data_IF_506716890074
#
_entry.id   IF_506716890074
#
_cell.length_a   1.000
_cell.length_b   1.000
_cell.length_c   1.000
_cell.angle_alpha   90.00
_cell.angle_beta   90.00
_cell.angle_gamma   90.00
#
_symmetry.space_group_name_H-M   'P 1'
#
loop_
_entity.id
_entity.type
_entity.pdbx_description
1 polymer ?
#
# COMPACT_ATOMS: atom_id res chain seq x y z
N UNK A 1 -14.57 -23.27 -11.84
CA UNK A 1 -14.26 -22.41 -11.00
C UNK A 1 -14.63 -21.88 -9.38
N UNK A 2 -15.87 -23.32 -9.41
CA UNK A 2 -15.96 -23.61 -7.72
C UNK A 2 -15.05 -24.98 -7.08
N UNK A 3 -14.07 -25.30 -7.84
CA UNK A 3 -13.16 -26.73 -7.49
C UNK A 3 -11.83 -26.00 -6.75
N UNK A 4 -11.98 -24.78 -6.38
CA UNK A 4 -10.43 -23.91 -6.04
C UNK A 4 -10.57 -23.51 -4.95
N UNK A 5 -11.92 -24.18 -4.18
CA UNK A 5 -12.11 -24.02 -2.30
C UNK A 5 -12.40 -25.48 -1.86
N UNK A 6 -11.11 -25.91 -1.98
CA UNK A 6 -10.95 -27.38 -1.53
C UNK A 6 -10.13 -27.27 -0.28
N UNK A 7 -10.30 -28.13 1.12
CA UNK A 7 -8.96 -28.07 1.85
C UNK A 7 -7.64 -28.10 1.52
N UNK A 8 -7.23 -28.96 0.39
CA UNK A 8 -6.65 -29.71 -0.22
C UNK A 8 -5.92 -28.27 -1.15
N UNK A 9 -6.28 -27.41 -1.14
CA UNK A 9 -5.65 -26.10 -2.12
C UNK A 9 -4.62 -25.63 -0.92
N UNK A 10 -5.22 -25.71 0.35
CA UNK A 10 -4.38 -25.12 1.85
C UNK A 10 -3.08 -25.79 2.22
N UNK A 11 -3.55 -27.48 1.77
CA UNK A 11 -2.45 -28.22 1.86
C UNK A 11 -2.85 -29.71 0.82
N UNK A 12 -1.70 -29.89 0.24
CA UNK A 12 -2.07 -31.45 -0.57
C UNK A 12 -1.02 -32.30 0.08
N UNK A 13 -1.90 -33.40 0.43
CA UNK A 13 -1.35 -34.68 1.20
C UNK A 13 -0.59 -35.56 -0.19
N UNK A 14 1.17 -35.41 -0.17
CA UNK A 14 1.79 -36.26 -1.30
C UNK A 14 1.63 -37.39 -0.96
N UNK A 15 1.56 -38.93 -1.97
CA UNK A 15 1.99 -39.95 -1.76
C UNK A 15 3.12 -40.27 -0.69
N UNK A 16 4.41 -39.40 -0.72
CA UNK A 16 5.73 -39.24 0.41
C UNK A 16 5.42 -39.03 1.74
N UNK A 17 4.25 -38.41 2.08
CA UNK A 17 4.02 -38.17 3.94
C UNK A 17 4.35 -36.93 3.93
N UNK A 18 4.45 -36.55 2.65
CA UNK A 18 5.00 -34.67 3.07
C UNK A 18 4.11 -33.82 2.76
N UNK A 19 3.67 -32.97 3.05
CA UNK A 19 2.54 -31.71 2.73
C UNK A 19 3.23 -30.71 1.62
N UNK A 20 2.46 -30.60 0.83
CA UNK A 20 2.82 -29.52 -0.18
C UNK A 20 1.83 -28.64 0.33
N UNK A 21 2.10 -27.40 0.10
CA UNK A 21 1.05 -25.92 0.37
C UNK A 21 1.30 -25.04 -1.16
N UNK A 22 0.64 -25.50 -2.01
CA UNK A 22 0.71 -24.73 -3.33
C UNK A 22 0.39 -23.53 -2.91
N UNK A 23 -0.56 -23.03 -1.90
CA UNK A 23 -0.80 -21.77 -1.80
C UNK A 23 0.21 -21.17 -0.86
N UNK A 24 0.57 -21.34 -0.07
CA UNK A 24 2.15 -20.62 -0.19
C UNK A 24 3.38 -20.34 -0.97
N UNK A 25 3.31 -21.40 -1.83
CA UNK A 25 4.41 -21.70 -2.37
C UNK A 25 3.94 -20.70 -3.84
N UNK A 26 2.57 -20.16 -3.89
CA UNK A 26 2.15 -19.45 -5.11
C UNK A 26 2.25 -18.25 -4.18
N UNK A 27 2.40 -18.04 -3.25
CA UNK A 27 2.32 -16.64 -2.45
C UNK A 27 3.18 -16.23 -2.07
N UNK A 28 4.61 -16.82 -1.98
CA UNK A 28 6.18 -16.82 -2.25
C UNK A 28 6.41 -16.59 -3.47
N UNK A 29 6.11 -17.13 -4.36
CA UNK A 29 6.02 -17.36 -5.95
C UNK A 29 5.71 -16.16 -6.00
N UNK A 30 4.78 -15.47 -5.88
CA UNK A 30 4.07 -13.81 -6.30
C UNK A 30 4.39 -12.58 -5.49
N UNK A 31 5.00 -12.85 -4.71
CA UNK A 31 5.57 -11.97 -3.69
C UNK A 31 7.02 -11.97 -3.78
N UNK A 32 7.52 -12.95 -3.51
CA UNK A 32 9.34 -12.73 -3.99
C UNK A 32 9.60 -11.94 -5.14
N UNK A 33 8.57 -11.76 -6.39
CA UNK A 33 8.61 -11.76 -7.62
C UNK A 33 8.22 -10.00 -7.51
N UNK A 34 7.36 -9.58 -6.64
CA UNK A 34 7.11 -8.49 -6.05
C UNK A 34 7.83 -7.49 -6.45
N UNK A 35 7.94 -6.35 -7.07
CA UNK A 35 8.71 -5.67 -7.51
C UNK A 35 9.07 -4.26 -6.33
N UNK A 36 7.69 -4.41 -5.42
CA UNK A 36 7.93 -3.26 -4.15
C UNK A 36 9.00 -4.19 -3.27
N UNK A 37 9.12 -5.16 -3.18
CA UNK A 37 10.26 -5.98 -2.60
C UNK A 37 11.26 -5.46 -2.21
N UNK A 38 11.70 -4.89 -3.48
CA UNK A 38 13.18 -4.08 -3.05
C UNK A 38 12.81 -2.56 -3.19
N UNK A 39 12.09 -1.82 -3.10
CA UNK A 39 12.10 -0.57 -2.51
C UNK A 39 11.50 -0.48 -1.18
N UNK A 40 10.80 -2.15 -0.67
CA UNK A 40 10.75 -1.88 0.60
C UNK A 40 12.21 -2.25 0.91
N UNK A 41 12.97 -3.42 0.39
CA UNK A 41 14.16 -3.52 1.01
C UNK A 41 15.30 -2.53 0.80
N UNK A 42 15.17 -1.47 0.09
CA UNK A 42 15.99 -0.16 0.21
C UNK A 42 15.71 0.57 1.21
N UNK A 43 14.37 0.32 2.21
CA UNK A 43 13.87 0.79 3.35
C UNK A 43 14.06 0.21 4.76
N UNK A 44 13.59 -1.43 4.37
CA UNK A 44 13.63 -2.31 5.78
C UNK A 44 14.53 -3.44 4.92
N UNK A 45 15.78 -3.70 5.19
CA UNK A 45 16.32 -4.97 4.80
C UNK A 45 15.66 -6.62 5.42
N UNK A 46 15.71 -7.25 4.21
CA UNK A 46 15.50 -8.75 4.58
C UNK A 46 17.05 -9.72 4.49
N UNK A 47 16.29 -10.88 5.56
CA UNK A 47 17.82 -11.65 6.10
C UNK A 47 18.16 -12.36 4.66
N UNK A 48 17.50 -12.81 3.61
CA UNK A 48 18.12 -13.14 2.30
C UNK A 48 19.01 -12.71 2.40
N UNK A 49 19.31 -11.74 1.79
CA UNK A 49 20.56 -10.72 1.90
C UNK A 49 21.40 -10.45 2.13
N UNK A 50 22.08 -11.40 2.93
CA UNK A 50 23.01 -11.87 3.88
C UNK A 50 23.79 -12.68 2.81
N UNK A 51 22.92 -13.88 2.29
CA UNK A 51 23.52 -14.63 2.04
C UNK A 51 24.17 -14.38 0.46
N UNK A 52 23.73 -13.67 -0.18
CA UNK A 52 24.27 -12.99 -1.85
C UNK A 52 24.74 -11.85 -1.26
N UNK A 53 24.84 -10.94 -0.77
CA UNK A 53 25.76 -9.64 -0.49
C UNK A 53 27.15 -10.20 0.10
N UNK A 54 27.54 -11.20 0.74
CA UNK A 54 29.09 -11.91 0.88
C UNK A 54 29.66 -12.04 0.23
N UNK A 55 28.78 -12.66 -1.30
CA UNK A 55 29.65 -12.96 -2.53
C UNK A 55 30.15 -11.64 -3.64
N UNK A 56 29.44 -10.64 -2.87
CA UNK A 56 29.98 -9.36 -3.68
C UNK A 56 30.41 -8.25 -3.25
N UNK A 57 30.83 -8.40 -2.21
CA UNK A 57 31.74 -7.18 -1.47
C UNK A 57 32.90 -7.84 -1.14
N UNK A 58 34.24 -8.12 -2.64
CA UNK A 58 35.34 -8.28 -2.42
C UNK A 58 35.20 -7.19 -2.93
N UNK A 59 35.82 -5.87 -3.11
CA UNK A 59 36.52 -4.47 -3.31
C UNK A 59 36.51 -3.57 -2.61
N UNK A 60 37.67 -2.81 -2.11
CA UNK A 60 38.38 -1.14 -1.77
C UNK A 60 37.82 -1.15 0.13
N UNK A 61 38.44 -1.57 0.52
CA UNK A 61 38.60 -0.95 1.69
C UNK A 61 39.73 0.57 0.87
N UNK A 62 38.74 1.71 1.85
CA UNK A 62 39.80 2.81 1.60
C UNK A 62 39.69 3.69 2.48
N UNK A 63 40.67 3.34 4.28
CA UNK A 63 40.96 4.07 4.66
C UNK A 63 41.16 5.20 4.69
N UNK A 64 40.65 6.78 5.25
CA UNK A 64 41.68 7.85 5.60
C UNK A 64 41.60 8.41 6.64
N UNK A 65 42.75 9.23 6.99
CA UNK A 65 43.16 9.72 8.07
C UNK A 65 42.47 10.26 9.17
N UNK A 66 42.45 10.55 10.37
CA UNK A 66 41.77 11.45 11.17
C UNK A 66 42.87 12.40 10.99
N UNK A 67 41.96 13.60 10.74
CA UNK A 67 42.86 15.02 10.81
C UNK A 67 42.00 15.49 12.51
N UNK A 68 42.50 15.76 13.61
CA UNK A 68 42.01 16.52 14.59
C UNK A 68 41.86 18.29 14.12
N UNK A 69 40.48 18.94 14.33
CA UNK A 69 39.93 20.03 14.66
C UNK A 69 39.12 20.65 15.01
N UNK A 70 38.94 20.72 16.52
CA UNK A 70 37.67 22.17 17.00
C UNK A 70 36.36 21.42 16.86
N UNK A 71 35.96 21.23 18.14
CA UNK A 71 35.19 21.19 19.83
C UNK A 71 34.37 22.56 19.78
N UNK A 72 33.22 22.39 20.24
CA UNK A 72 32.33 21.16 21.29
C UNK A 72 30.72 21.42 21.01
N UNK A 73 29.62 20.55 21.33
CA UNK A 73 28.50 20.84 21.45
C UNK A 73 28.75 20.17 23.23
N UNK A 74 28.46 21.16 24.09
CA UNK A 74 28.56 21.17 25.66
C UNK A 74 27.44 19.88 25.90
N UNK A 75 28.06 19.45 26.79
CA UNK A 75 27.18 18.13 27.74
C UNK A 75 25.84 17.92 26.98
N UNK A 76 25.53 17.03 26.12
CA UNK A 76 24.64 16.22 26.54
C UNK A 76 24.89 14.41 26.97
N UNK A 77 25.15 14.48 27.63
CA UNK A 77 25.41 12.98 28.42
C UNK A 77 23.81 12.46 28.10
N UNK A 78 23.13 11.76 27.30
CA UNK A 78 21.94 11.35 27.21
C UNK A 78 22.26 9.84 27.50
N UNK A 79 22.48 9.90 28.50
CA UNK A 79 22.30 8.27 29.14
C UNK A 79 21.00 6.91 28.11
N UNK A 80 21.56 6.39 27.47
CA UNK A 80 20.75 5.37 27.07
C UNK A 80 19.78 4.97 27.48
N UNK A 81 18.99 5.12 28.06
CA UNK A 81 17.82 4.68 28.62
C UNK A 81 16.55 5.74 28.31
N UNK A 82 15.42 5.24 27.31
CA UNK A 82 14.68 6.12 26.83
C UNK A 82 14.91 7.27 25.60
N UNK A 83 13.69 7.27 24.88
CA UNK A 83 13.36 8.06 23.70
C UNK A 83 14.39 7.82 22.36
N UNK A 84 13.37 7.21 21.18
CA UNK A 84 13.33 7.27 20.04
C UNK A 84 13.79 8.81 19.80
N UNK A 85 14.87 9.43 18.83
CA UNK A 85 14.81 10.18 18.11
C UNK A 85 13.94 10.53 17.05
N UNK A 86 12.60 11.09 17.08
CA UNK A 86 11.65 11.58 16.31
C UNK A 86 11.75 12.72 15.64
N UNK A 87 12.95 12.94 14.79
CA UNK A 87 13.15 14.11 14.42
C UNK A 87 14.82 14.39 13.06
N UNK A 88 15.67 13.44 13.47
CA UNK A 88 16.49 13.36 12.57
C UNK A 88 16.38 12.93 11.25
N UNK A 89 16.94 13.08 10.19
CA UNK A 89 16.94 12.61 9.28
C UNK A 89 17.40 10.66 8.67
N UNK A 90 18.06 10.86 9.89
CA UNK A 90 18.94 9.14 10.35
C UNK A 90 18.17 8.30 10.91
N UNK A 91 16.81 8.77 11.78
CA UNK A 91 16.33 7.99 12.57
C UNK A 91 15.24 6.72 11.98
N UNK A 92 14.78 6.80 10.92
CA UNK A 92 14.69 5.97 10.24
C UNK A 92 15.35 5.18 10.01
N UNK A 93 16.41 4.97 9.38
CA UNK A 93 17.49 4.60 8.93
C UNK A 93 18.45 3.45 10.40
N UNK A 94 18.66 4.43 11.21
CA UNK A 94 19.02 3.58 12.66
C UNK A 94 17.76 2.86 12.60
N UNK A 95 16.61 3.14 12.78
CA UNK A 95 15.25 2.16 13.14
C UNK A 95 15.07 1.22 12.59
N UNK A 96 15.64 1.28 11.28
CA UNK A 96 15.65 0.25 10.27
C UNK A 96 16.64 -0.54 10.29
N UNK A 97 18.23 -0.49 10.96
CA UNK A 97 19.35 -1.10 11.21
C UNK A 97 18.63 -1.82 12.17
N UNK A 98 18.28 -1.11 13.28
CA UNK A 98 17.73 -1.42 14.76
C UNK A 98 16.92 -2.98 14.49
N UNK A 99 16.07 -2.78 13.77
CA UNK A 99 14.61 -3.91 13.76
C UNK A 99 15.85 -5.04 12.46
N UNK A 100 16.50 -4.68 11.59
CA UNK A 100 17.56 -5.14 10.86
C UNK A 100 18.41 -6.33 11.83
N UNK A 101 18.98 -5.76 12.67
CA UNK A 101 19.45 -7.36 14.06
C UNK A 101 18.44 -7.89 14.43
N UNK A 102 17.17 -7.17 15.16
CA UNK A 102 16.26 -8.43 15.37
C UNK A 102 16.10 -9.22 14.67
N UNK A 103 15.81 -8.67 13.02
CA UNK A 103 15.26 -9.86 12.09
C UNK A 103 16.65 -10.94 12.08
N UNK A 104 17.93 -10.60 11.63
CA UNK A 104 18.86 -11.19 11.76
C UNK A 104 19.12 -12.56 13.00
N UNK A 105 18.94 -12.02 13.87
CA UNK A 105 19.12 -12.73 15.52
C UNK A 105 18.19 -13.20 16.08
N UNK A 106 17.04 -12.72 16.22
CA UNK A 106 15.95 -13.46 17.21
C UNK A 106 15.06 -14.10 16.28
N UNK A 107 14.82 -13.22 15.04
CA UNK A 107 14.01 -13.75 13.84
C UNK A 107 14.72 -14.83 12.77
N UNK A 108 15.75 -15.25 13.36
CA UNK A 108 16.82 -16.20 11.95
C UNK A 108 16.05 -17.27 11.92
N UNK A 109 15.56 -17.91 12.52
CA UNK A 109 14.91 -19.38 12.60
C UNK A 109 13.55 -19.33 11.52
N UNK A 110 13.15 -17.99 11.71
CA UNK A 110 11.46 -18.33 10.44
C UNK A 110 11.78 -17.15 9.62
N UNK A 111 13.26 -17.28 8.86
CA UNK A 111 13.79 -17.01 7.95
C UNK A 111 13.78 -17.84 6.74
N UNK A 112 13.03 -18.15 5.84
CA UNK A 112 13.25 -19.61 5.48
C UNK A 112 12.81 -19.29 3.75
N UNK A 113 12.72 -20.81 2.45
CA UNK A 113 12.17 -20.56 1.58
C UNK A 113 11.17 -20.90 1.49
N UNK A 114 9.81 -21.16 2.40
CA UNK A 114 8.81 -20.97 2.73
C UNK A 114 8.34 -20.40 3.52
N UNK A 115 8.89 -18.94 4.17
CA UNK A 115 8.25 -17.88 5.22
C UNK A 115 8.63 -17.01 4.41
N UNK A 116 7.48 -16.05 4.45
CA UNK A 116 7.55 -14.61 4.10
C UNK A 116 7.52 -13.98 5.40
N UNK A 117 8.64 -13.07 5.83
CA UNK A 117 8.55 -12.12 6.35
C UNK A 117 8.51 -10.54 5.57
N UNK A 118 8.15 -9.94 5.97
CA UNK A 118 8.09 -8.23 5.56
C UNK A 118 8.28 -7.22 7.10
N UNK A 119 8.68 -6.38 7.56
CA UNK A 119 8.67 -5.53 8.29
C UNK A 119 8.46 -3.92 7.65
N UNK A 120 7.90 -2.76 8.09
CA UNK A 120 7.67 -1.80 7.71
C UNK A 120 7.93 -0.76 9.23
N UNK A 121 8.71 -0.74 9.97
CA UNK A 121 9.25 0.23 11.14
C UNK A 121 8.79 -0.43 12.09
N UNK A 122 7.66 -0.43 12.44
CA UNK A 122 7.14 -0.87 13.83
C UNK A 122 6.47 -2.12 13.43
N UNK A 123 5.80 -2.09 12.21
CA UNK A 123 4.52 -3.14 11.72
C UNK A 123 5.96 -4.48 11.37
N UNK A 124 4.86 -5.27 11.53
CA UNK A 124 5.37 -6.79 10.78
C UNK A 124 4.27 -7.74 10.18
N UNK A 125 4.43 -8.10 8.99
CA UNK A 125 4.15 -9.48 8.37
C UNK A 125 4.60 -10.98 8.27
N UNK A 126 4.19 -11.51 9.06
CA UNK A 126 4.83 -13.36 8.41
C UNK A 126 3.35 -14.00 8.14
N UNK A 127 3.72 -14.56 7.05
CA UNK A 127 3.61 -15.70 6.59
C UNK A 127 4.11 -16.88 6.31
N UNK A 128 3.20 -18.02 6.46
CA UNK A 128 3.67 -18.76 6.26
C UNK A 128 3.07 -20.67 6.33
N UNK A 129 3.39 -21.55 5.84
CA UNK A 129 2.77 -23.07 5.37
C UNK A 129 1.97 -23.54 6.71
N UNK A 130 3.37 -23.23 7.84
CA UNK A 130 3.43 -24.02 9.20
C UNK A 130 2.57 -23.44 9.86
N UNK A 131 1.25 -23.96 10.44
CA UNK A 131 0.57 -23.18 11.81
C UNK A 131 1.88 -23.45 12.87
N UNK A 132 2.19 -24.28 13.53
CA UNK A 132 3.41 -24.24 14.56
C UNK A 132 4.27 -22.94 14.35
N UNK A 133 5.16 -22.99 13.23
CA UNK A 133 6.03 -22.16 12.65
C UNK A 133 5.50 -20.37 12.98
N UNK A 134 4.13 -20.12 12.79
CA UNK A 134 3.61 -18.93 13.24
C UNK A 134 3.16 -18.69 14.55
N UNK A 135 2.63 -19.71 15.31
CA UNK A 135 2.21 -19.93 16.48
C UNK A 135 4.01 -19.81 17.52
N UNK A 136 5.03 -20.13 17.37
CA UNK A 136 6.31 -19.65 17.82
C UNK A 136 6.83 -18.33 16.67
N UNK A 137 6.81 -17.77 16.44
CA UNK A 137 6.78 -16.49 15.84
C UNK A 137 5.94 -15.91 16.45
N UNK A 138 4.45 -15.97 16.93
CA UNK A 138 4.05 -15.27 17.56
C UNK A 138 4.12 -14.79 19.00
N UNK A 139 4.31 -15.88 19.25
CA UNK A 139 4.83 -16.43 21.47
C UNK A 139 6.21 -15.13 21.06
N UNK A 140 7.26 -15.16 20.13
CA UNK A 140 8.33 -15.01 20.45
C UNK A 140 8.12 -13.45 20.03
N UNK A 141 7.17 -12.88 19.21
CA UNK A 141 6.85 -11.66 19.13
C UNK A 141 6.01 -11.27 20.47
N UNK A 142 5.64 -11.57 21.04
CA UNK A 142 4.55 -10.91 22.66
C UNK A 142 5.18 -11.30 23.68
N UNK A 143 6.16 -12.50 23.82
CA UNK A 143 6.77 -12.62 24.77
C UNK A 143 8.23 -11.41 24.81
N UNK A 144 8.51 -10.64 23.41
CA UNK A 144 9.90 -9.88 22.83
C UNK A 144 10.69 -10.52 23.17
N UNK A 145 11.90 -9.62 22.65
CA UNK A 145 12.89 -9.69 22.43
C UNK A 145 13.67 -9.18 23.42
N UNK A 146 14.31 -9.72 24.81
CA UNK A 146 14.77 -8.82 25.52
C UNK A 146 16.06 -7.83 25.87
N UNK A 147 16.63 -8.75 24.88
CA UNK A 147 17.94 -7.85 24.38
C UNK A 147 17.80 -6.71 23.62
N UNK A 148 16.97 -6.47 22.91
CA UNK A 148 16.24 -5.48 21.78
C UNK A 148 15.26 -4.71 22.33
N UNK A 149 14.73 -5.14 23.98
CA UNK A 149 13.63 -4.34 24.41
C UNK A 149 12.46 -3.85 23.71
N UNK A 150 12.15 -5.08 22.67
CA UNK A 150 11.13 -4.85 21.38
C UNK A 150 10.03 -5.86 22.22
N UNK A 151 8.69 -5.35 22.16
CA UNK A 151 7.57 -6.04 22.87
C UNK A 151 6.88 -5.72 21.48
N UNK A 152 5.84 -6.54 21.15
CA UNK A 152 4.64 -6.51 20.35
C UNK A 152 3.46 -6.13 21.34
N UNK A 153 2.92 -5.27 20.34
CA UNK A 153 1.39 -4.52 20.68
C UNK A 153 0.59 -5.65 20.81
N UNK A 154 -0.12 -6.51 21.90
CA UNK A 154 -1.11 -7.05 21.69
C UNK A 154 -2.56 -7.27 21.54
N UNK A 155 -2.84 -6.02 21.73
CA UNK A 155 -3.99 -5.39 20.89
C UNK A 155 -4.30 -5.13 19.58
N UNK A 156 -2.78 -5.21 18.96
CA UNK A 156 -2.75 -4.90 17.86
C UNK A 156 -2.25 -6.32 16.51
N UNK A 157 -1.93 -7.48 17.39
CA UNK A 157 -1.58 -8.37 16.58
C UNK A 157 -3.19 -9.02 16.09
N UNK A 158 -2.39 -9.36 14.86
CA UNK A 158 -3.65 -9.83 14.02
C UNK A 158 -3.41 -11.15 13.47
N UNK A 159 -4.21 -12.60 13.90
CA UNK A 159 -3.86 -14.09 13.54
C UNK A 159 -5.14 -14.38 12.15
N UNK A 160 -4.71 -15.75 11.66
CA UNK A 160 -5.77 -16.43 10.63
C UNK A 160 -6.58 -17.55 11.85
N UNK A 161 -5.57 -17.54 12.98
CA UNK A 161 -6.07 -18.77 13.26
C UNK A 161 -6.18 -18.70 15.27
N UNK A 162 -6.72 -19.70 15.81
CA UNK A 162 -7.07 -19.81 17.13
C UNK A 162 -5.34 -19.93 18.00
N UNK A 163 -5.30 -18.46 18.84
CA UNK A 163 -3.70 -18.95 19.91
C UNK A 163 -4.45 -18.02 21.07
N UNK A 164 -3.99 -18.84 21.82
CA UNK A 164 -4.23 -18.32 23.74
C UNK A 164 -2.57 -18.10 23.84
N UNK A 165 -2.01 -16.72 24.43
CA UNK A 165 -1.04 -16.61 24.92
C UNK A 165 -1.40 -16.77 26.38
N UNK A 166 -0.64 -17.59 27.30
CA UNK A 166 -0.62 -18.00 28.72
C UNK A 166 -0.98 -16.97 29.97
N UNK A 167 0.02 -15.84 29.59
CA UNK A 167 -0.40 -14.57 30.17
C UNK A 167 -1.25 -13.57 30.02
N UNK A 168 -0.78 -13.06 28.07
CA UNK A 168 -2.11 -12.04 27.86
C UNK A 168 -3.29 -12.44 27.02
N UNK A 169 -3.34 -13.85 26.94
CA UNK A 169 -5.22 -14.54 27.02
C UNK A 169 -5.12 -14.83 25.48
N UNK A 170 -6.80 -14.60 25.55
CA UNK A 170 -7.01 -14.79 23.57
C UNK A 170 -6.38 -13.60 22.58
N UNK A 171 -5.91 -14.23 21.11
CA UNK A 171 -5.57 -12.85 20.30
C UNK A 171 -5.98 -12.86 19.31
N UNK A 172 -6.74 -11.83 18.92
CA UNK A 172 -7.79 -11.49 18.11
C UNK A 172 -7.39 -12.39 16.37
N UNK A 173 -8.20 -12.96 16.08
CA UNK A 173 -8.23 -13.60 14.80
C UNK A 173 -9.35 -12.84 13.84
N UNK A 174 -8.75 -13.20 12.74
CA UNK A 174 -9.60 -12.74 11.61
C UNK A 174 -9.98 -13.69 10.87
N UNK A 175 -11.30 -13.67 10.26
CA UNK A 175 -12.63 -14.50 9.74
C UNK A 175 -11.31 -15.38 8.49
N UNK A 176 -12.16 -16.31 7.91
CA UNK A 176 -11.24 -16.73 6.75
C UNK A 176 -11.42 -15.90 5.43
N UNK A 177 -12.65 -15.08 5.25
CA UNK A 177 -13.19 -14.10 4.26
C UNK A 177 -12.74 -12.58 4.45
N UNK A 178 -11.96 -11.99 5.78
CA UNK A 178 -11.46 -11.32 5.85
C UNK A 178 -9.93 -10.86 5.23
N UNK A 179 -9.57 -9.53 4.49
CA UNK A 179 -8.79 -9.42 4.37
C UNK A 179 -7.23 -9.33 5.24
N UNK A 180 -6.32 -9.31 5.25
CA UNK A 180 -4.86 -9.42 6.02
C UNK A 180 -4.95 -7.95 5.81
N UNK A 181 -4.94 -6.98 6.68
CA UNK A 181 -4.53 -5.66 6.45
C UNK A 181 -2.86 -5.01 7.27
N UNK A 182 -2.12 -4.60 6.17
CA UNK A 182 -0.46 -4.24 6.59
C UNK A 182 -0.32 -3.01 5.76
N UNK A 183 -0.35 -2.09 6.88
CA UNK A 183 0.75 -0.73 6.05
C UNK A 183 -0.19 -0.34 4.87
N UNK A 184 -1.59 0.04 5.08
CA UNK A 184 -2.38 0.38 4.46
C UNK A 184 -3.14 -0.04 2.78
N UNK A 185 -2.36 -1.35 2.77
CA UNK A 185 -2.70 -2.58 1.79
C UNK A 185 -4.06 -3.54 2.47
N UNK A 186 -4.69 -4.00 1.57
CA UNK A 186 -5.06 -5.68 1.71
C UNK A 186 -4.41 -6.42 0.86
N UNK A 187 -4.61 -7.61 1.86
CA UNK A 187 -4.60 -8.96 0.87
C UNK A 187 -5.47 -9.80 1.21
N UNK A 188 -5.65 -10.33 0.19
CA UNK A 188 -7.11 -11.19 0.04
C UNK A 188 -6.23 -12.59 0.50
N UNK A 189 -6.53 -13.25 1.37
CA UNK A 189 -6.33 -14.55 1.10
C UNK A 189 -6.38 -15.51 1.11
N UNK A 190 -7.06 -15.96 -0.03
CA UNK A 190 -7.39 -16.88 -0.70
C UNK A 190 -7.09 -16.53 -2.57
N UNK A 191 -7.14 -15.32 -3.14
CA UNK A 191 -6.26 -14.91 -4.36
C UNK A 191 -5.24 -14.39 -4.28
N UNK A 192 -4.76 -13.45 -2.71
CA UNK A 192 -3.40 -12.99 -2.62
C UNK A 192 -3.39 -11.64 -3.49
N UNK A 193 -4.69 -11.38 -4.09
CA UNK A 193 -4.94 -10.17 -5.06
C UNK A 193 -4.67 -8.96 -3.39
N UNK A 194 -4.85 -7.64 -4.27
CA UNK A 194 -4.01 -6.68 -3.32
C UNK A 194 -4.90 -5.15 -3.56
N UNK A 195 -5.51 -5.18 -2.40
CA UNK A 195 -6.11 -3.73 -2.99
C UNK A 195 -6.27 -2.85 -1.57
N UNK A 196 -6.53 -1.38 -1.29
CA UNK A 196 -5.85 -0.49 -0.61
C UNK A 196 -7.02 -0.64 0.81
N UNK A 197 -6.24 -0.62 1.86
CA UNK A 197 -7.29 -0.19 2.86
C UNK A 197 -7.55 1.08 3.30
N UNK A 198 -8.93 0.64 2.60
CA UNK A 198 -9.89 2.16 3.39
C UNK A 198 -10.33 2.85 4.65
N UNK A 199 -9.94 1.64 5.82
CA UNK A 199 -10.53 1.71 7.17
C UNK A 199 -10.35 2.98 7.54
N UNK A 200 -9.08 3.33 7.17
CA UNK A 200 -8.64 4.70 8.21
C UNK A 200 -9.93 5.95 7.03
N UNK A 201 -10.41 5.46 6.63
CA UNK A 201 -11.40 6.70 5.97
C UNK A 201 -12.48 6.59 6.50
N UNK A 202 -13.13 5.30 7.41
CA UNK A 202 -14.65 5.18 7.43
C UNK A 202 -15.06 5.84 9.09
N UNK A 203 -15.96 6.77 8.75
CA UNK A 203 -16.22 7.63 9.91
C UNK A 203 -15.41 9.21 10.20
N UNK A 204 -14.39 9.49 9.32
CA UNK A 204 -14.19 10.39 9.23
C UNK A 204 -14.61 11.63 8.42
N UNK A 205 -14.54 12.66 8.74
CA UNK A 205 -15.03 13.73 8.44
C UNK A 205 -14.50 14.73 7.26
N UNK A 206 -13.19 13.75 7.56
CA UNK A 206 -11.89 14.91 7.04
C UNK A 206 -11.28 13.92 6.43
N UNK A 207 -11.56 14.30 4.69
CA UNK A 207 -10.15 13.54 3.77
C UNK A 207 -8.76 14.44 4.01
N UNK A 208 -7.67 13.39 4.77
CA UNK A 208 -6.80 13.91 5.07
C UNK A 208 -5.97 15.03 3.88
N UNK A 209 -6.33 16.18 3.42
CA UNK A 209 -5.83 17.00 2.15
C UNK A 209 -5.81 18.63 3.28
N UNK A 210 -4.36 18.68 2.99
CA UNK A 210 -3.82 20.03 3.43
C UNK A 210 -4.26 21.10 2.53
N UNK A 211 -5.21 22.71 2.94
CA UNK A 211 -5.34 23.01 2.04
C UNK A 211 -5.11 24.47 2.59
N UNK A 212 -3.96 25.26 1.98
CA UNK A 212 -3.67 26.98 2.31
C UNK A 212 -4.01 27.84 0.84
N UNK A 213 -4.88 28.91 1.81
CA UNK A 213 -5.25 30.00 0.28
C UNK A 213 -4.36 30.72 -0.27
N UNK A 214 -3.61 30.49 -1.56
CA UNK A 214 -2.15 30.88 -1.69
C UNK A 214 -2.47 31.59 -2.94
N UNK A 215 -1.69 32.66 -3.48
CA UNK A 215 -1.88 33.19 -4.85
C UNK A 215 -1.75 31.90 -5.68
N UNK A 216 -2.68 32.12 -6.86
CA UNK A 216 -2.88 30.87 -8.12
C UNK A 216 -3.58 29.61 -7.46
N UNK A 217 -4.50 29.82 -6.85
CA UNK A 217 -5.55 28.53 -6.05
C UNK A 217 -5.72 27.59 -6.98
N UNK A 218 -5.83 27.70 -8.56
CA UNK A 218 -5.99 26.78 -9.10
C UNK A 218 -5.18 25.73 -9.62
N UNK A 219 -3.82 26.61 -9.84
CA UNK A 219 -2.58 25.26 -10.27
C UNK A 219 -2.32 24.51 -9.12
N UNK A 220 -2.48 25.27 -7.91
CA UNK A 220 -2.15 24.48 -6.83
C UNK A 220 -3.42 23.52 -6.57
N UNK A 221 -4.26 23.64 -6.85
CA UNK A 221 -5.68 22.44 -6.63
C UNK A 221 -4.89 21.71 -8.00
N UNK A 222 -4.80 21.95 -8.91
CA UNK A 222 -4.57 20.86 -10.24
C UNK A 222 -3.47 19.84 -9.81
N UNK A 223 -2.30 20.59 -9.11
CA UNK A 223 -1.29 19.88 -8.29
C UNK A 223 -1.45 18.35 -7.20
N UNK A 224 -2.46 19.16 -6.60
CA UNK A 224 -3.33 18.60 -5.54
C UNK A 224 -3.82 17.17 -5.78
N UNK A 225 -4.98 17.48 -6.99
CA UNK A 225 -5.49 16.84 -7.75
C UNK A 225 -4.51 15.42 -8.68
N UNK A 226 -3.35 15.47 -9.36
CA UNK A 226 -2.93 15.30 -9.72
C UNK A 226 -1.78 14.63 -9.16
N UNK A 227 -1.68 14.68 -7.41
CA UNK A 227 -1.01 14.02 -6.85
C UNK A 227 -1.13 13.73 -6.26
N UNK A 228 -2.98 13.63 -6.56
CA UNK A 228 -3.98 12.54 -5.48
C UNK A 228 -4.59 10.93 -6.40
N UNK A 229 -3.78 11.05 -7.93
CA UNK A 229 -3.84 9.86 -8.40
C UNK A 229 -2.39 9.00 -8.26
N UNK A 230 -1.46 9.91 -7.82
CA UNK A 230 0.13 9.53 -7.55
C UNK A 230 0.10 7.96 -7.05
N UNK A 231 0.64 6.72 -8.11
CA UNK A 231 0.51 5.43 -7.86
C UNK A 231 2.04 5.55 -6.53
N UNK A 232 2.74 6.67 -6.51
CA UNK A 232 3.95 6.15 -6.16
C UNK A 232 3.99 5.63 -4.83
N UNK A 233 2.98 5.49 -3.97
CA UNK A 233 2.78 4.23 -2.95
C UNK A 233 2.28 2.76 -3.20
N UNK A 234 1.70 2.66 -4.13
CA UNK A 234 0.92 2.01 -4.42
C UNK A 234 0.88 0.82 -6.15
N UNK A 235 1.53 1.23 -6.75
CA UNK A 235 2.01 0.20 -8.11
C UNK A 235 1.89 -0.84 -8.03
N UNK A 236 2.31 -1.64 -6.85
CA UNK A 236 1.57 -3.34 -6.67
C UNK A 236 0.02 -3.43 -7.10
N UNK A 237 -1.14 -2.29 -6.91
CA UNK A 237 -2.11 -2.83 -7.10
C UNK A 237 -2.43 -3.00 -8.75
N UNK A 238 -1.44 -2.64 -9.79
CA UNK A 238 -1.24 -2.55 -11.07
C UNK A 238 -0.52 -3.86 -11.54
N UNK A 239 -0.24 -4.40 -10.81
CA UNK A 239 1.07 -5.51 -11.29
C UNK A 239 -0.42 -6.93 -11.92
N UNK A 240 0.34 -7.08 -12.72
CA UNK A 240 -0.66 -7.85 -13.51
C UNK A 240 -0.13 -9.69 -13.21
N UNK A 241 1.03 -10.07 -12.26
CA UNK A 241 1.37 -11.17 -12.04
C UNK A 241 1.09 -11.18 -10.86
N UNK A 242 0.25 -9.99 -9.40
CA UNK A 242 -0.49 -9.96 -8.47
C UNK A 242 -1.87 -10.03 -8.44
N UNK A 243 -2.58 -9.21 -9.67
CA UNK A 243 -3.75 -9.03 -9.57
C UNK A 243 -4.09 -9.29 -10.99
N UNK A 244 -5.61 -9.55 -10.98
CA UNK A 244 -6.20 -9.96 -12.00
C UNK A 244 -6.63 -8.66 -13.03
N UNK A 245 -6.86 -8.83 -13.94
CA UNK A 245 -7.40 -7.30 -14.49
C UNK A 245 -8.58 -7.18 -13.99
N UNK A 246 -9.77 -7.92 -13.11
CA UNK A 246 -10.92 -7.27 -12.70
C UNK A 246 -10.32 -6.54 -11.69
N UNK A 247 -9.77 -7.24 -10.46
CA UNK A 247 -8.62 -6.26 -9.42
C UNK A 247 -8.59 -4.85 -10.11
N UNK A 248 -7.78 -4.67 -10.91
CA UNK A 248 -6.97 -3.73 -11.49
C UNK A 248 -7.69 -2.98 -12.08
N UNK A 249 -9.04 -2.98 -12.53
CA UNK A 249 -9.99 -2.35 -12.88
C UNK A 249 -10.94 -1.80 -11.26
N UNK A 250 -10.96 -2.85 -10.68
CA UNK A 250 -11.22 -2.20 -9.56
C UNK A 250 -10.52 -1.35 -8.43
N UNK A 251 -8.94 -1.30 -8.71
CA UNK A 251 -8.01 -0.53 -7.90
C UNK A 251 -8.22 0.56 -8.48
N UNK A 252 -8.42 0.92 -9.89
CA UNK A 252 -8.37 2.73 -10.55
C UNK A 252 -9.80 3.17 -9.81
N UNK A 253 -10.79 1.92 -10.07
CA UNK A 253 -11.97 2.60 -9.50
C UNK A 253 -11.95 3.43 -8.37
N UNK A 254 -11.28 2.05 -7.32
CA UNK A 254 -11.06 3.26 -5.67
C UNK A 254 -10.60 4.29 -5.85
N UNK A 255 -9.42 4.22 -6.58
CA UNK A 255 -8.35 5.88 -7.04
C UNK A 255 -8.80 6.98 -7.46
N UNK A 256 -9.76 6.33 -8.79
CA UNK A 256 -10.87 7.80 -9.23
C UNK A 256 -11.63 8.37 -8.18
N UNK A 257 -12.27 7.64 -7.61
CA UNK A 257 -13.39 7.60 -6.69
C UNK A 257 -12.75 9.00 -5.47
N UNK A 258 -11.67 8.03 -4.74
CA UNK A 258 -11.30 8.78 -3.81
C UNK A 258 -10.61 10.25 -4.61
N UNK A 259 -9.72 10.31 -5.43
CA UNK A 259 -9.51 11.44 -6.37
C UNK A 259 -10.84 12.39 -6.77
N UNK A 260 -11.96 12.20 -6.47
CA UNK A 260 -12.89 12.39 -7.04
C UNK A 260 -13.57 13.37 -5.43
N UNK A 261 -13.46 12.64 -4.50
CA UNK A 261 -13.96 13.16 -3.51
C UNK A 261 -13.06 14.24 -2.93
N UNK A 262 -12.12 14.02 -2.80
CA UNK A 262 -10.27 15.11 -2.62
C UNK A 262 -10.56 16.26 -3.72
N UNK A 263 -11.15 16.00 -4.74
CA UNK A 263 -11.64 17.22 -6.04
C UNK A 263 -12.77 17.91 -5.10
N UNK A 264 -13.68 17.48 -4.76
CA UNK A 264 -14.79 18.26 -4.39
C UNK A 264 -14.89 18.66 -3.60
N UNK A 265 -14.28 18.29 -2.30
CA UNK A 265 -13.39 18.89 -0.95
C UNK A 265 -12.88 20.03 -1.02
N UNK A 266 -11.64 20.23 -2.55
CA UNK A 266 -10.94 21.39 -2.70
C UNK A 266 -11.83 22.46 -3.47
N UNK A 267 -12.93 21.67 -4.02
CA UNK A 267 -13.45 22.90 -4.99
C UNK A 267 -14.41 23.87 -3.84
N UNK A 268 -15.01 22.80 -2.65
CA UNK A 268 -15.63 23.66 -1.91
C UNK A 268 -14.59 24.75 -1.04
N UNK A 269 -13.89 24.49 -0.77
CA UNK A 269 -12.51 25.32 0.10
C UNK A 269 -12.64 26.50 -0.78
N UNK A 270 -12.72 26.34 -2.45
CA UNK A 270 -12.50 27.98 -3.06
C UNK A 270 -13.46 28.94 -2.53
N UNK A 271 -12.67 29.94 -2.30
CA UNK A 271 -13.95 31.48 -2.68
C UNK A 271 -15.06 31.06 -3.61
N UNK A 272 -16.38 31.28 -3.08
CA UNK A 272 -17.26 31.16 -3.90
C UNK A 272 -17.54 31.60 -5.83
N UNK A 273 -16.68 33.02 -5.87
CA UNK A 273 -16.25 33.36 -7.26
C UNK A 273 -15.14 31.99 -7.85
N UNK A 274 -14.48 31.67 -7.42
CA UNK A 274 -13.48 30.58 -7.81
C UNK A 274 -14.21 29.37 -8.56
N UNK A 275 -15.11 28.86 -8.10
CA UNK A 275 -15.59 27.47 -7.69
C UNK A 275 -15.91 27.04 -9.02
N UNK A 276 -16.21 26.03 -9.18
CA UNK A 276 -16.58 25.09 -10.65
C UNK A 276 -17.57 25.89 -11.67
N UNK A 277 -18.61 26.06 -10.63
CA UNK A 277 -19.88 26.96 -11.60
C UNK A 277 -19.29 28.39 -12.59
N UNK A 278 -18.32 29.04 -11.77
CA UNK A 278 -17.67 30.08 -12.53
C UNK A 278 -16.50 29.71 -13.69
N UNK A 279 -16.04 28.97 -13.72
CA UNK A 279 -15.25 28.16 -14.63
C UNK A 279 -14.81 26.82 -14.99
N UNK A 280 -16.08 26.43 -15.40
CA UNK A 280 -16.03 25.17 -15.72
C UNK A 280 -15.18 24.38 -16.51
N UNK A 281 -14.78 24.84 -17.27
CA UNK A 281 -13.69 24.93 -18.79
C UNK A 281 -12.55 24.63 -17.98
N UNK A 282 -11.88 25.16 -16.93
CA UNK A 282 -11.03 24.56 -15.64
C UNK A 282 -11.19 23.62 -15.43
N UNK A 283 -12.00 23.49 -14.50
CA UNK A 283 -12.14 21.91 -14.10
C UNK A 283 -12.29 20.82 -14.62
N UNK A 284 -13.19 21.40 -16.07
CA UNK A 284 -13.20 20.14 -16.87
C UNK A 284 -11.65 19.26 -17.49
N UNK A 285 -10.67 20.68 -17.84
CA UNK A 285 -9.70 20.11 -18.00
C UNK A 285 -8.54 19.38 -16.62
N UNK A 286 -9.01 20.11 -15.47
CA UNK A 286 -8.28 19.33 -14.57
C UNK A 286 -8.87 17.87 -14.50
N UNK A 287 -9.96 17.24 -14.75
CA UNK A 287 -10.43 15.87 -14.44
C UNK A 287 -9.78 14.90 -16.10
N UNK A 288 -9.74 15.34 -17.04
CA UNK A 288 -9.55 15.33 -18.26
C UNK A 288 -8.18 14.69 -18.38
N UNK A 289 -7.22 15.42 -17.27
CA UNK A 289 -6.10 15.56 -17.79
C UNK A 289 -5.21 14.33 -16.54
N UNK A 290 -6.24 13.62 -15.53
CA UNK A 290 -6.31 12.64 -14.82
C UNK A 290 -5.52 11.67 -15.03
N UNK A 291 -6.47 11.03 -16.37
CA UNK A 291 -6.13 10.00 -16.89
C UNK A 291 -4.71 9.45 -17.46
N UNK A 292 -3.97 10.42 -18.28
CA UNK A 292 -3.30 10.28 -18.86
C UNK A 292 -1.73 10.52 -17.80
N UNK A 293 -2.11 11.43 -16.95
CA UNK A 293 -0.94 11.39 -16.03
C UNK A 293 -1.37 10.29 -14.90
N UNK A 294 -2.04 9.95 -15.02
CA UNK A 294 -2.11 8.26 -14.17
C UNK A 294 -1.41 7.11 -14.75
N UNK A 295 -1.84 7.21 -16.43
CA UNK A 295 -1.38 6.21 -17.42
C UNK A 295 0.51 6.62 -17.35
N UNK A 296 0.97 7.74 -17.30
CA UNK A 296 2.21 7.77 -17.36
C UNK A 296 3.03 7.27 -16.20
N UNK A 297 2.64 7.64 -14.85
CA UNK A 297 2.70 7.39 -13.44
C UNK A 297 2.92 6.01 -13.27
N UNK A 298 1.65 5.28 -13.65
CA UNK A 298 1.51 3.51 -13.15
C UNK A 298 2.55 2.89 -14.23
N UNK A 299 2.61 3.21 -15.76
CA UNK A 299 3.44 2.49 -16.39
C UNK A 299 4.78 3.13 -16.18
N UNK A 300 5.59 4.21 -15.73
CA UNK A 300 6.90 4.44 -15.36
C UNK A 300 7.06 3.43 -14.11
N UNK A 301 6.68 3.65 -13.58
CA UNK A 301 6.59 2.55 -11.84
C UNK A 301 6.52 1.30 -12.50
N UNK A 302 5.82 0.26 -13.21
CA UNK A 302 6.31 -0.63 -14.08
C UNK A 302 7.30 -1.21 -14.95
N UNK A 303 6.99 -0.38 -15.02
CA UNK A 303 8.90 -0.38 -16.28
C UNK A 303 9.88 -0.39 -15.85
N UNK A 304 10.46 0.72 -14.30
CA UNK A 304 10.98 0.25 -13.68
C UNK A 304 11.26 -1.06 -13.10
N UNK A 305 10.07 -1.62 -12.25
CA UNK A 305 10.02 -2.92 -12.06
C UNK A 305 10.30 -4.17 -12.78
N UNK A 306 9.79 -4.13 -14.14
CA UNK A 306 10.13 -4.82 -15.17
C UNK A 306 11.40 -4.89 -15.69
N UNK A 307 11.99 -3.67 -15.42
CA UNK A 307 14.07 -3.84 -15.25
C UNK A 307 14.76 -4.44 -14.15
N UNK A 308 13.81 -4.11 -12.92
CA UNK A 308 14.53 -4.48 -11.76
C UNK A 308 14.48 -6.13 -11.75
N UNK A 309 13.40 -6.52 -12.36
CA UNK A 309 12.84 -8.34 -12.12
C UNK A 309 13.16 -8.99 -13.33
N UNK A 310 13.37 -8.37 -14.54
CA UNK A 310 13.32 -9.30 -15.59
C UNK A 310 12.17 -9.98 -16.36
N UNK A 311 10.92 -8.39 -15.96
CA UNK A 311 9.63 -9.44 -16.60
C UNK A 311 8.97 -8.35 -17.26
N UNK A 312 8.08 -8.32 -18.21
CA UNK A 312 7.42 -7.61 -19.34
C UNK A 312 6.00 -7.36 -18.38
N UNK A 313 6.37 -6.27 -17.64
CA UNK A 313 5.02 -5.74 -16.40
C UNK A 313 4.39 -4.42 -17.27
N UNK A 314 3.28 -4.86 -17.95
CA UNK A 314 2.33 -3.44 -18.43
C UNK A 314 1.19 -3.16 -17.91
N UNK A 315 0.38 -2.11 -18.16
CA UNK A 315 -0.70 -1.84 -17.51
C UNK A 315 -2.04 -2.28 -18.39
N UNK A 316 -2.73 -3.45 -17.90
CA UNK A 316 -3.92 -4.11 -19.13
C UNK A 316 -4.96 -3.60 -19.14
N UNK A 317 -4.98 -1.68 -19.08
CA UNK A 317 -6.03 -1.22 -19.71
C UNK A 317 -5.47 0.32 -20.58
N UNK A 318 -6.34 0.05 -21.76
CA UNK A 318 -6.07 1.40 -22.72
C UNK A 318 -6.14 2.78 -21.96
N UNK A 319 -5.73 3.34 -22.55
CA UNK A 319 -6.05 5.02 -22.41
C UNK A 319 -7.58 5.33 -22.75
N UNK A 320 -7.95 4.88 -23.48
CA UNK A 320 -9.24 5.18 -24.20
C UNK A 320 -10.21 4.97 -22.66
N UNK A 321 -10.48 3.77 -21.69
CA UNK A 321 -10.78 2.76 -21.12
C UNK A 321 -10.56 3.67 -19.69
N UNK A 322 -9.12 3.92 -18.97
CA UNK A 322 -8.69 4.75 -17.95
C UNK A 322 -9.64 6.21 -18.26
N UNK A 323 -9.77 6.69 -19.26
CA UNK A 323 -10.64 8.54 -19.54
C UNK A 323 -12.13 8.12 -19.27
N UNK A 324 -12.97 6.94 -19.62
CA UNK A 324 -13.83 6.49 -19.52
C UNK A 324 -14.07 6.35 -18.13
N UNK A 325 -13.52 5.65 -17.49
CA UNK A 325 -13.28 4.87 -16.23
C UNK A 325 -13.48 6.27 -15.15
N UNK A 326 -12.50 7.04 -15.29
CA UNK A 326 -12.06 8.44 -14.87
C UNK A 326 -13.49 9.62 -14.81
N UNK A 327 -14.38 9.55 -15.86
CA UNK A 327 -15.00 10.54 -16.23
C UNK A 327 -16.91 10.20 -15.90
N UNK A 328 -16.80 8.79 -15.92
CA UNK A 328 -17.76 8.07 -15.23
C UNK A 328 -17.49 8.10 -13.73
N UNK A 329 -16.65 7.86 -12.91
CA UNK A 329 -16.35 7.99 -11.63
C UNK A 329 -16.67 9.34 -11.55
N UNK A 330 -16.02 10.14 -11.60
CA UNK A 330 -16.33 11.98 -11.30
C UNK A 330 -17.78 11.87 -11.48
N UNK A 331 -18.45 11.38 -12.64
CA UNK A 331 -19.91 11.80 -12.79
C UNK A 331 -20.60 11.61 -11.87
N UNK A 332 -20.50 10.33 -11.14
CA UNK A 332 -21.16 9.52 -10.03
C UNK A 332 -20.72 10.51 -8.87
N UNK A 333 -20.21 10.71 -8.82
CA UNK A 333 -19.42 11.62 -7.73
C UNK A 333 -20.15 13.12 -7.82
N UNK A 334 -19.79 13.76 -8.82
CA UNK A 334 -20.31 15.67 -9.11
C UNK A 334 -21.77 16.02 -9.28
N UNK A 335 -22.84 14.53 -9.40
CA UNK A 335 -23.87 14.44 -9.95
C UNK A 335 -24.61 14.90 -8.64
N UNK A 336 -24.10 14.03 -6.97
CA UNK A 336 -24.53 14.26 -6.13
C UNK A 336 -24.24 15.66 -5.36
N UNK A 337 -23.57 16.44 -6.48
CA UNK A 337 -23.63 18.31 -6.20
C UNK A 337 -24.05 18.98 -7.25
N UNK A 338 -25.05 18.52 -7.82
CA UNK A 338 -25.73 18.99 -9.64
C UNK A 338 -25.29 20.63 -9.51
N UNK A 339 -25.99 20.83 -8.19
CA UNK A 339 -26.01 22.49 -7.84
C UNK A 339 -24.54 23.34 -8.21
N UNK A 340 -23.60 22.41 -8.00
CA UNK A 340 -22.13 23.40 -7.72
C UNK A 340 -21.67 22.91 -8.91
N UNK A 341 -21.90 21.25 -9.94
CA UNK A 341 -21.01 21.61 -10.78
C UNK A 341 -21.73 20.96 -12.62
N UNK A 342 -23.16 21.52 -12.56
CA UNK A 342 -24.11 21.70 -13.50
C UNK A 342 -23.05 21.71 -14.95
N UNK A 343 -22.50 22.46 -15.20
CA UNK A 343 -22.03 22.81 -16.54
C UNK A 343 -20.81 21.84 -16.10
N UNK A 344 -19.68 21.30 -15.39
CA UNK A 344 -18.49 20.91 -15.35
C UNK A 344 -19.41 19.27 -15.85
N UNK A 345 -20.43 18.72 -15.28
CA UNK A 345 -21.42 17.34 -15.67
C UNK A 345 -21.59 17.91 -17.00
N UNK A 346 -21.90 18.58 -17.48
CA UNK A 346 -22.42 18.78 -19.16
C UNK A 346 -21.33 18.17 -19.94
N UNK A 347 -20.19 19.13 -19.73
CA UNK A 347 -18.98 19.26 -20.50
C UNK A 347 -19.01 17.56 -20.53
N UNK A 348 -18.35 16.72 -19.04
CA UNK A 348 -18.26 15.26 -19.18
C UNK A 348 -19.08 14.42 -19.89
N UNK A 349 -20.03 14.88 -19.78
CA UNK A 349 -21.31 13.86 -20.23
C UNK A 349 -21.07 14.14 -22.35
N UNK A 350 -20.42 15.28 -22.62
CA UNK A 350 -20.58 15.54 -23.94
C UNK A 350 -18.56 14.45 -24.48
N UNK A 351 -17.90 14.22 -23.65
CA UNK A 351 -16.58 13.90 -23.36
C UNK A 351 -16.96 12.47 -23.58
N UNK A 352 -18.02 12.31 -23.29
CA UNK A 352 -17.99 10.45 -23.14
C UNK A 352 -19.45 10.02 -24.38
N UNK A 353 -19.60 11.07 -24.94
CA UNK A 353 -20.08 10.86 -26.13
C UNK A 353 -21.90 10.67 -25.96
N UNK A 354 -22.05 11.45 -24.55
CA UNK A 354 -23.61 11.64 -24.02
C UNK A 354 -23.48 9.57 -23.35
N UNK A 355 -22.74 8.55 -23.28
CA UNK A 355 -22.92 7.25 -23.20
C UNK A 355 -23.09 7.91 -21.37
N UNK A 356 -24.24 7.48 -20.87
CA UNK A 356 -24.94 7.09 -20.06
C UNK A 356 -24.14 5.98 -19.03
N UNK A 357 -23.99 5.92 -17.56
CA UNK A 357 -23.11 5.01 -16.69
C UNK A 357 -24.20 3.89 -17.21
N UNK A 358 -23.60 2.08 -17.57
CA UNK A 358 -24.22 1.07 -17.72
C UNK A 358 -24.51 0.78 -16.33
N UNK A 359 -25.82 -0.12 -16.29
CA UNK A 359 -25.97 -0.41 -14.98
C UNK A 359 -25.32 -1.62 -14.19
N UNK A 360 -24.07 -1.60 -14.68
CA UNK A 360 -23.24 -2.91 -14.01
C UNK A 360 -22.51 -1.58 -13.40
N UNK A 361 -21.88 -1.14 -13.96
CA UNK A 361 -20.60 0.09 -13.52
C UNK A 361 -21.27 1.31 -12.42
N UNK A 362 -22.65 1.33 -12.72
CA UNK A 362 -23.01 1.81 -11.53
C UNK A 362 -23.19 1.56 -10.12
N UNK A 363 -23.77 0.34 -10.28
CA UNK A 363 -23.22 -0.75 -9.16
C UNK A 363 -22.54 -0.92 -8.35
N UNK A 364 -21.09 -1.46 -9.47
CA UNK A 364 -19.73 -1.38 -9.28
C UNK A 364 -19.36 0.30 -8.38
N UNK A 365 -19.43 0.99 -8.81
CA UNK A 365 -19.48 2.45 -8.30
C UNK A 365 -20.15 2.82 -7.02
N UNK A 366 -21.34 2.26 -6.88
CA UNK A 366 -21.73 2.22 -5.37
C UNK A 366 -20.97 1.52 -4.24
N UNK A 367 -20.77 0.34 -4.52
CA UNK A 367 -19.98 -1.07 -3.89
C UNK A 367 -18.64 0.26 -4.18
N UNK A 368 -17.86 0.53 -4.62
CA UNK A 368 -16.78 1.63 -4.42
C UNK A 368 -16.76 2.47 -3.49
N UNK A 369 -18.22 3.50 -3.50
CA UNK A 369 -18.14 4.61 -2.74
C UNK A 369 -18.33 4.19 -1.24
N UNK A 370 -19.33 3.23 -1.29
CA UNK A 370 -19.87 2.63 0.58
C UNK A 370 -18.57 2.14 0.91
N UNK A 371 -17.58 1.41 0.33
CA UNK A 371 -16.51 0.53 1.15
C UNK A 371 -16.01 1.54 1.51
N UNK A 372 -15.48 2.82 0.90
CA UNK A 372 -14.31 3.65 1.10
C UNK A 372 -14.85 4.34 1.73
N UNK A 373 -16.20 4.51 2.34
CA UNK A 373 -17.03 5.15 3.55
C UNK A 373 -16.55 7.04 3.61
N UNK A 374 -16.42 7.53 2.13
CA UNK A 374 -16.13 9.32 2.54
C UNK A 374 -17.01 9.72 2.61
N UNK A 375 -17.49 10.31 3.51
CA UNK A 375 -18.17 11.16 3.29
C UNK A 375 -17.96 12.51 2.50
N UNK A 376 -19.12 13.06 2.26
CA UNK A 376 -19.06 14.46 1.50
C UNK A 376 -18.90 14.06 -0.36
#
# INVERSE_FOLDING_TARGET
>A
MKERLIPTYLAAPEESGQMDFPFIGEMVKNHRKCPYLTLLRQICPCSQDLARNQMKRKKKKQTCPATSENVPVKDVFLFVRRVFLKGARISSLLCAAYFGYMDKTACAEFLGPHNFLIRMTDDMLFVTPHKETAKMFLQLMLDGVPAMKCISNFSKCLINFSYCHSILGEVPSICDDEPVKYCGICINPKTLEISVDYSNFKGKDRVPVSWELIHNSGAVLQKKILNSVNPQSFSILFDTDINSQQQINYNILCKFAVCSVKFHYLVMKLPAKQRALNNPSFFTRVVQSLPDHFYMLVTKALKKVSKDFKKDLSLPVSKATLRSLCNLTFLYKLQRHHAAYAFVIDNLLRVEKRKRLNSELRKKLSVVFDSINLKY
#
